data_IF_102220490522
#
_entry.id   IF_102220490522
#
_cell.length_a   1.000
_cell.length_b   1.000
_cell.length_c   1.000
_cell.angle_alpha   90.00
_cell.angle_beta   90.00
_cell.angle_gamma   90.00
#
_symmetry.space_group_name_H-M   'P 1'
#
loop_
_entity.id
_entity.type
_entity.pdbx_description
1 polymer ?
#
# COMPACT_ATOMS: atom_id res chain seq x y z
N UNK A 1 2.33 -1.42 -6.04
CA UNK A 1 2.82 -0.03 -6.38
C UNK A 1 1.90 1.45 -5.31
N UNK A 2 2.29 2.19 -4.35
CA UNK A 2 1.06 2.75 -3.45
C UNK A 2 1.84 4.68 -4.35
N UNK A 3 0.80 5.17 -3.90
CA UNK A 3 1.70 6.87 -3.83
C UNK A 3 0.26 7.23 -2.80
N UNK A 4 1.47 7.81 -2.26
CA UNK A 4 0.51 8.14 -1.03
C UNK A 4 1.29 9.87 -0.68
N UNK A 5 0.62 10.48 -0.18
CA UNK A 5 0.83 12.16 -0.56
C UNK A 5 1.13 12.80 0.70
N UNK A 6 1.10 11.99 2.18
CA UNK A 6 1.98 12.66 2.66
C UNK A 6 3.06 11.85 3.69
N UNK A 7 3.76 12.96 4.78
CA UNK A 7 4.42 11.57 5.68
C UNK A 7 3.68 11.17 6.69
N UNK A 8 3.71 10.11 7.46
CA UNK A 8 3.38 8.81 8.37
C UNK A 8 2.43 8.32 7.67
N UNK A 9 2.13 8.33 6.21
CA UNK A 9 0.97 7.58 5.20
C UNK A 9 1.38 6.04 5.09
N UNK A 10 3.08 6.63 5.38
CA UNK A 10 3.56 4.32 5.81
C UNK A 10 2.49 3.64 6.77
N UNK A 11 2.75 4.39 8.10
CA UNK A 11 1.84 3.70 8.86
C UNK A 11 0.89 3.59 8.83
N UNK A 12 -0.14 4.33 8.35
CA UNK A 12 -1.28 4.19 7.94
C UNK A 12 -1.57 2.90 7.04
N UNK A 13 -0.46 2.93 5.96
CA UNK A 13 -0.86 1.96 5.06
C UNK A 13 -0.43 0.45 5.61
N UNK A 14 1.09 0.51 6.51
CA UNK A 14 0.71 -0.82 7.15
C UNK A 14 -0.25 -1.24 8.28
N UNK A 15 -1.04 -0.13 8.76
CA UNK A 15 -1.59 -0.60 9.86
C UNK A 15 -3.11 -1.27 8.64
N UNK A 16 -3.19 -0.79 7.91
CA UNK A 16 -4.76 -1.16 6.78
C UNK A 16 -3.87 -2.49 6.07
N UNK A 17 -2.86 -3.00 5.86
CA UNK A 17 -2.51 -4.53 5.67
C UNK A 17 -2.69 -4.83 6.29
N UNK A 18 -2.02 -5.25 7.59
CA UNK A 18 -1.79 -5.71 8.78
C UNK A 18 -3.49 -6.02 9.04
N UNK A 19 -4.98 -4.95 9.22
CA UNK A 19 -5.77 -5.45 9.39
C UNK A 19 -6.70 -6.22 9.07
N UNK A 20 -5.87 -5.78 7.41
CA UNK A 20 -6.66 -7.07 6.31
C UNK A 20 -5.99 -8.30 6.39
N UNK A 21 -5.41 -8.90 7.26
CA UNK A 21 -4.56 -10.03 7.72
C UNK A 21 -3.60 -10.26 5.89
N UNK A 22 -3.03 -8.57 5.47
CA UNK A 22 -2.05 -9.13 5.06
C UNK A 22 -0.78 -9.02 5.48
N UNK A 23 0.51 -9.39 5.04
CA UNK A 23 1.81 -9.81 5.17
C UNK A 23 2.85 -9.24 4.64
N UNK A 24 3.27 -8.18 5.09
CA UNK A 24 4.65 -7.52 3.96
C UNK A 24 5.94 -8.25 4.23
N UNK A 25 6.35 -8.32 2.97
CA UNK A 25 7.68 -9.26 2.98
C UNK A 25 8.68 -8.58 2.76
N UNK A 26 8.50 -6.74 1.64
CA UNK A 26 9.17 -5.94 1.53
C UNK A 26 8.47 -4.65 1.34
N UNK A 27 9.42 -3.82 1.67
CA UNK A 27 8.93 -2.18 1.21
C UNK A 27 10.44 -1.79 0.92
N UNK A 28 9.98 -0.96 -0.01
CA UNK A 28 10.59 0.03 -1.47
C UNK A 28 10.08 1.40 -1.50
N UNK A 29 10.96 2.49 -0.82
CA UNK A 29 10.59 3.70 -1.19
C UNK A 29 11.78 3.90 -2.80
N UNK A 30 10.25 4.18 -3.80
CA UNK A 30 10.98 4.35 -5.24
C UNK A 30 11.03 5.91 -5.22
N UNK A 31 10.01 7.05 -4.77
CA UNK A 31 10.09 8.03 -5.07
C UNK A 31 9.97 9.23 -3.76
N UNK A 32 10.36 9.90 -3.35
CA UNK A 32 9.96 11.11 -2.34
C UNK A 32 10.03 12.25 -2.73
N UNK A 33 8.69 12.68 -3.12
CA UNK A 33 8.58 14.46 -3.85
C UNK A 33 8.20 15.11 -2.56
N UNK A 34 8.04 16.24 -2.91
CA UNK A 34 7.21 17.64 -1.92
C UNK A 34 6.37 16.72 -1.03
N UNK A 35 5.07 16.45 -2.34
CA UNK A 35 3.80 16.31 -2.19
C UNK A 35 3.71 14.62 -2.45
N UNK A 36 4.49 13.66 -2.98
CA UNK A 36 3.93 12.62 -2.55
C UNK A 36 5.31 11.42 -2.17
N UNK A 37 5.14 10.60 -1.48
CA UNK A 37 5.89 9.62 -1.69
C UNK A 37 5.14 7.96 -2.34
N UNK A 38 5.94 7.47 -2.83
CA UNK A 38 6.08 6.25 -3.51
C UNK A 38 6.26 5.17 -3.03
N UNK A 39 5.80 4.06 -2.82
CA UNK A 39 6.67 2.77 -2.89
C UNK A 39 6.13 1.66 -3.64
N UNK A 40 6.75 0.60 -3.41
CA UNK A 40 6.45 -0.46 -3.99
C UNK A 40 6.30 -1.48 -2.89
N UNK A 41 5.12 -1.91 -2.44
CA UNK A 41 5.12 -2.86 -1.50
C UNK A 41 5.02 -4.40 -1.68
N UNK A 42 5.42 -5.27 -1.19
CA UNK A 42 5.63 -7.39 -1.75
C UNK A 42 4.73 -7.80 -0.72
N UNK A 43 3.41 -8.08 -0.64
CA UNK A 43 2.66 -8.63 0.26
C UNK A 43 2.66 -10.00 -0.05
N UNK A 44 2.28 -11.21 1.32
CA UNK A 44 2.15 -12.20 0.82
C UNK A 44 0.65 -12.04 1.40
N UNK A 45 -0.15 -13.03 0.69
CA UNK A 45 -1.52 -12.73 0.51
C UNK A 45 -1.89 -14.01 0.20
N UNK A 46 -3.36 -14.74 0.58
CA UNK A 46 -3.92 -15.90 0.37
C UNK A 46 -4.39 -16.57 -1.13
N UNK A 47 -4.94 -15.36 -1.75
CA UNK A 47 -5.65 -15.44 -2.91
C UNK A 47 -5.53 -13.89 -3.04
N UNK A 48 -6.37 -13.71 -5.05
CA UNK A 48 -6.60 -12.95 -5.54
C UNK A 48 -7.56 -11.80 -4.96
N UNK A 49 -8.30 -12.33 -3.92
CA UNK A 49 -9.45 -12.20 -3.52
C UNK A 49 -9.34 -11.11 -2.28
N UNK A 50 -8.18 -11.69 -1.57
CA UNK A 50 -7.58 -11.35 -0.35
C UNK A 50 -6.75 -9.60 -0.62
N UNK A 51 -6.04 -10.09 -2.25
CA UNK A 51 -5.51 -8.90 -2.56
C UNK A 51 -6.25 -7.60 -2.41
N UNK A 52 -7.11 -7.90 -3.48
CA UNK A 52 -8.42 -6.93 -3.99
C UNK A 52 -9.41 -6.38 -2.91
N UNK A 53 -9.22 -7.49 -1.91
CA UNK A 53 -9.97 -6.62 0.02
C UNK A 53 -8.87 -5.63 0.29
N UNK A 54 -7.61 -6.07 0.08
CA UNK A 54 -6.49 -4.60 0.74
C UNK A 54 -6.16 -3.57 -0.26
N UNK A 55 -6.30 -3.71 -1.64
CA UNK A 55 -6.28 -2.74 -2.51
C UNK A 55 -7.51 -1.84 -2.19
N UNK A 56 -9.09 -2.44 -1.82
CA UNK A 56 -10.01 -1.78 -1.78
C UNK A 56 -9.87 -0.69 -0.27
N UNK A 57 -9.27 -1.59 0.76
CA UNK A 57 -9.32 -0.95 1.91
C UNK A 57 -7.97 0.69 1.78
N UNK A 58 -6.97 0.01 0.98
CA UNK A 58 -5.87 1.60 0.56
C UNK A 58 -6.92 2.71 -0.12
N UNK A 59 -7.72 2.39 -0.94
CA UNK A 59 -8.11 3.00 -1.86
C UNK A 59 -8.92 4.02 -1.21
N UNK A 60 -9.77 3.56 0.13
CA UNK A 60 -10.64 4.64 0.95
C UNK A 60 -9.80 5.31 1.69
N UNK A 61 -8.20 5.19 2.06
CA UNK A 61 -7.73 6.08 3.13
C UNK A 61 -7.81 7.46 2.35
N UNK A 62 -7.34 8.69 2.98
CA UNK A 62 -7.26 9.89 2.43
C UNK A 62 -5.54 9.87 2.48
N UNK A 63 -4.62 8.94 2.62
CA UNK A 63 -3.36 9.58 2.94
C UNK A 63 -3.36 8.41 1.79
N UNK A 64 -3.75 8.02 0.40
CA UNK A 64 -3.34 7.51 -0.42
C UNK A 64 -4.33 7.89 -1.34
N UNK A 65 -3.47 8.57 -2.83
CA UNK A 65 -3.68 9.05 -3.84
C UNK A 65 -3.82 8.11 -5.08
N UNK A 66 -3.26 6.66 -5.16
CA UNK A 66 -3.46 5.56 -6.00
C UNK A 66 -2.81 4.54 -5.59
N UNK A 67 -3.56 3.45 -6.26
CA UNK A 67 -2.63 2.11 -5.31
C UNK A 67 -3.13 0.90 -7.30
N UNK A 68 -1.93 0.32 -7.40
CA UNK A 68 -2.07 -0.42 -8.28
C UNK A 68 -1.24 -1.33 -7.74
N UNK A 69 -1.65 -2.47 -8.78
CA UNK A 69 -1.37 -3.78 -8.74
C UNK A 69 -0.22 -4.04 -9.64
N UNK A 70 1.07 -4.98 -8.70
CA UNK A 70 2.61 -4.86 -9.15
C UNK A 70 2.20 -5.85 -10.26
N UNK A 71 3.18 -5.69 -11.01
CA UNK A 71 3.16 -7.30 -12.15
C UNK A 71 4.32 -8.47 -11.47
N UNK A 72 4.14 -9.41 -12.27
CA UNK A 72 4.64 -10.43 -11.92
C UNK A 72 6.00 -10.67 -12.42
#
# INVERSE_FOLDING_TARGET
>A
TVLANEPGSLAEITKIISTNNGNISNIQVISRDIDFYKFNIDLEIKNINHLNQIIAAMRLSQFVENVERGKD
#
